data_IF_915561827753
#
_entry.id   IF_915561827753
#
_cell.length_a   1.000
_cell.length_b   1.000
_cell.length_c   1.000
_cell.angle_alpha   90.00
_cell.angle_beta   90.00
_cell.angle_gamma   90.00
#
_symmetry.space_group_name_H-M   'P 1'
#
loop_
_entity.id
_entity.type
_entity.pdbx_description
1 polymer ?
#
# COMPACT_ATOMS: atom_id res chain seq x y z
N UNK A 1 10.66 34.00 7.95
CA UNK A 1 11.24 32.63 8.73
C UNK A 1 11.13 31.82 7.59
N UNK A 2 11.96 31.23 6.70
CA UNK A 2 12.34 30.12 5.92
C UNK A 2 12.01 28.98 6.61
N UNK A 3 11.09 28.00 6.59
CA UNK A 3 11.16 26.62 7.09
C UNK A 3 11.56 25.97 6.22
N UNK A 4 13.38 25.95 5.51
CA UNK A 4 14.10 24.99 5.38
C UNK A 4 13.51 23.58 5.79
N UNK A 5 13.09 22.58 4.96
CA UNK A 5 12.39 21.48 5.04
C UNK A 5 13.34 20.97 5.63
N UNK A 6 13.70 19.23 5.81
CA UNK A 6 14.59 18.26 6.34
C UNK A 6 15.48 18.27 5.59
N UNK A 7 16.54 18.96 4.95
CA UNK A 7 17.79 18.72 3.66
C UNK A 7 18.70 17.59 4.51
N UNK A 8 18.47 16.39 3.45
CA UNK A 8 19.34 14.91 3.41
C UNK A 8 20.61 15.21 2.76
N UNK A 9 21.81 15.01 3.53
CA UNK A 9 22.82 15.15 2.52
C UNK A 9 23.83 14.16 2.82
N UNK A 10 24.21 13.10 1.67
CA UNK A 10 25.19 12.03 1.95
C UNK A 10 26.68 13.00 1.94
N UNK A 11 27.50 12.98 2.82
CA UNK A 11 28.75 13.81 2.87
C UNK A 11 29.69 12.52 2.92
N UNK A 12 30.99 12.64 2.11
CA UNK A 12 32.19 11.35 2.19
C UNK A 12 32.92 12.47 3.16
N UNK A 13 33.32 11.71 4.06
CA UNK A 13 34.70 12.53 4.84
C UNK A 13 35.50 11.68 5.31
N UNK A 14 36.47 11.69 4.78
CA UNK A 14 37.65 11.05 5.12
C UNK A 14 37.59 9.30 4.57
N UNK A 15 36.83 9.07 3.76
CA UNK A 15 36.55 7.91 2.58
C UNK A 15 36.00 6.83 3.98
N UNK A 16 34.88 7.48 4.24
CA UNK A 16 33.92 6.94 4.99
C UNK A 16 32.75 7.92 4.30
N UNK A 17 31.98 7.13 3.81
CA UNK A 17 30.12 7.81 3.05
C UNK A 17 29.28 7.28 4.68
N UNK A 18 29.07 9.01 4.90
CA UNK A 18 27.77 9.09 6.26
C UNK A 18 26.58 9.44 5.13
N UNK A 19 25.30 8.93 5.87
CA UNK A 19 24.15 9.81 6.02
C UNK A 19 23.85 10.84 6.79
N UNK A 20 24.01 12.28 6.64
CA UNK A 20 23.41 13.46 7.31
C UNK A 20 22.16 13.69 7.16
N UNK A 21 21.55 13.99 8.24
CA UNK A 21 19.62 14.66 7.97
C UNK A 21 19.55 15.79 9.00
N UNK A 22 19.66 16.73 8.70
CA UNK A 22 19.37 18.28 9.78
C UNK A 22 18.07 18.75 10.15
N UNK A 23 17.38 18.42 11.02
CA UNK A 23 16.24 19.01 11.14
C UNK A 23 16.56 19.92 12.43
N UNK A 24 16.24 21.34 11.87
CA UNK A 24 15.97 22.38 12.79
C UNK A 24 17.34 22.48 13.27
N UNK A 25 17.96 22.45 14.78
CA UNK A 25 19.11 22.34 15.45
C UNK A 25 19.35 21.11 15.53
N UNK A 26 19.03 19.65 15.17
CA UNK A 26 19.34 18.54 15.35
C UNK A 26 19.99 17.72 14.24
N UNK A 27 21.09 17.63 14.42
CA UNK A 27 21.82 16.77 13.33
C UNK A 27 21.90 15.36 13.44
N UNK A 28 21.66 14.40 12.65
CA UNK A 28 21.57 12.70 12.61
C UNK A 28 22.68 12.44 11.72
N UNK A 29 23.59 12.02 12.19
CA UNK A 29 24.63 11.17 11.36
C UNK A 29 24.97 9.83 11.33
N UNK A 30 24.89 9.30 10.24
CA UNK A 30 24.68 7.77 10.65
C UNK A 30 25.88 6.76 9.47
N UNK A 31 26.32 5.72 9.52
CA UNK A 31 26.87 4.62 8.64
C UNK A 31 25.68 4.42 7.64
N UNK A 32 25.76 4.44 5.98
CA UNK A 32 25.10 3.93 5.47
C UNK A 32 25.39 2.08 5.78
N UNK A 33 24.82 0.71 5.59
CA UNK A 33 24.66 -0.12 5.34
C UNK A 33 25.71 -0.40 3.86
N UNK A 34 26.40 -1.30 4.46
CA UNK A 34 27.53 -1.67 3.30
C UNK A 34 26.98 -2.60 2.15
N UNK A 35 26.98 -2.71 0.81
CA UNK A 35 26.78 -3.45 -0.06
C UNK A 35 25.84 -2.76 -0.88
N UNK A 36 25.23 -3.69 -1.99
CA UNK A 36 24.51 -3.83 -2.89
C UNK A 36 22.55 -3.74 -2.57
N UNK A 37 22.04 -3.04 -2.73
CA UNK A 37 20.41 -3.13 -2.63
C UNK A 37 20.06 -4.25 -3.70
N UNK A 38 19.13 -5.21 -3.27
CA UNK A 38 18.64 -6.29 -4.06
C UNK A 38 17.92 -5.01 -5.51
N UNK A 39 17.87 -5.71 -6.60
CA UNK A 39 17.15 -5.34 -7.73
C UNK A 39 15.65 -5.07 -7.68
N UNK A 40 15.61 -4.00 -6.80
CA UNK A 40 14.16 -3.54 -6.56
C UNK A 40 12.97 -3.86 -8.06
N UNK A 41 13.50 -2.87 -8.48
CA UNK A 41 13.10 -2.40 -9.60
C UNK A 41 12.53 -3.72 -10.89
N UNK A 42 13.22 -4.91 -10.73
CA UNK A 42 12.44 -6.21 -11.48
C UNK A 42 11.57 -6.97 -10.87
N UNK A 43 11.09 -6.79 -9.23
CA UNK A 43 10.04 -7.15 -8.96
C UNK A 43 8.54 -6.41 -8.92
N UNK A 44 9.05 -5.41 -9.62
CA UNK A 44 7.72 -4.54 -10.27
C UNK A 44 6.76 -4.90 -11.66
N UNK A 45 5.93 -5.36 -11.42
CA UNK A 45 5.43 -6.01 -13.29
C UNK A 45 5.59 -4.55 -14.14
N UNK A 46 6.08 -4.64 -15.24
CA UNK A 46 5.79 -3.28 -15.97
C UNK A 46 3.93 -3.52 -16.82
N UNK A 47 3.77 -4.43 -17.06
CA UNK A 47 2.17 -4.87 -17.22
C UNK A 47 1.74 -5.86 -17.00
N UNK A 48 0.14 -5.14 -16.57
CA UNK A 48 -1.27 -6.17 -16.46
C UNK A 48 -1.72 -6.36 -17.06
N UNK A 49 -2.07 -8.12 -17.41
CA UNK A 49 -3.31 -8.70 -18.11
C UNK A 49 -4.74 -7.84 -17.84
N UNK A 50 -4.71 -7.67 -16.75
CA UNK A 50 -6.27 -7.42 -16.06
C UNK A 50 -5.76 -6.25 -14.95
N UNK A 51 -6.18 -5.22 -14.84
CA UNK A 51 -6.87 -4.45 -13.59
C UNK A 51 -7.94 -4.49 -13.31
N UNK A 52 -8.04 -3.92 -11.95
CA UNK A 52 -9.33 -3.08 -11.34
C UNK A 52 -9.48 -2.29 -10.21
N UNK A 53 -10.30 -1.18 -10.07
CA UNK A 53 -10.56 -0.45 -9.00
C UNK A 53 -11.36 -1.07 -8.37
N UNK A 54 -11.18 -0.77 -6.90
CA UNK A 54 -11.51 -0.92 -5.90
C UNK A 54 -12.13 -0.16 -4.83
N UNK A 55 -12.99 0.21 -4.02
CA UNK A 55 -13.56 1.40 -3.24
C UNK A 55 -12.87 1.17 -1.74
N UNK A 56 -11.82 2.23 -1.46
CA UNK A 56 -11.05 2.23 -0.51
C UNK A 56 -11.87 1.94 0.79
N UNK A 57 -12.80 2.99 1.52
CA UNK A 57 -13.04 2.91 2.02
C UNK A 57 -13.63 1.47 2.53
N UNK A 58 -15.02 0.72 1.68
CA UNK A 58 -15.19 -0.29 1.66
C UNK A 58 -13.99 -1.83 2.00
N UNK A 59 -13.20 -1.60 0.85
CA UNK A 59 -12.22 -2.53 1.10
C UNK A 59 -11.24 -2.33 2.58
N UNK A 60 -11.03 -1.42 3.16
CA UNK A 60 -10.28 -1.32 4.33
C UNK A 60 -11.36 -2.01 5.32
N UNK A 61 -12.62 -1.65 5.59
CA UNK A 61 -13.27 -1.93 6.06
C UNK A 61 -14.05 -3.71 6.29
N UNK A 62 -13.50 -3.96 5.15
CA UNK A 62 -13.55 -5.35 4.82
C UNK A 62 -12.54 -6.48 5.04
N UNK A 63 -11.21 -5.46 5.17
CA UNK A 63 -9.90 -6.31 5.75
C UNK A 63 -10.21 -6.35 7.39
N UNK A 64 -10.59 -5.10 7.71
CA UNK A 64 -10.44 -4.78 9.42
C UNK A 64 -11.75 -6.07 10.09
N UNK A 65 -12.65 -6.34 9.30
CA UNK A 65 -13.79 -7.12 9.41
C UNK A 65 -12.90 -8.54 9.61
N UNK A 66 -12.25 -9.23 8.95
CA UNK A 66 -11.37 -10.17 8.91
C UNK A 66 -10.82 -10.45 9.61
N UNK A 67 -9.59 -9.42 9.63
CA UNK A 67 -9.05 -9.17 10.96
C UNK A 67 -9.58 -9.75 12.61
N UNK A 68 -10.77 -8.97 12.51
CA UNK A 68 -11.47 -9.28 13.59
C UNK A 68 -12.26 -10.36 13.90
N UNK A 69 -12.41 -11.61 13.16
CA UNK A 69 -12.58 -12.85 12.84
C UNK A 69 -11.69 -13.33 13.41
N UNK A 70 -10.71 -13.20 12.57
CA UNK A 70 -9.29 -14.08 12.74
C UNK A 70 -8.44 -13.60 14.38
N UNK A 71 -8.76 -12.55 15.26
CA UNK A 71 -8.92 -11.90 16.22
C UNK A 71 -9.83 -13.13 17.53
N UNK A 72 -10.61 -13.14 17.11
CA UNK A 72 -11.53 -13.82 17.81
C UNK A 72 -11.92 -15.23 17.96
N UNK A 73 -10.92 -15.60 16.81
CA UNK A 73 -10.44 -17.02 16.93
C UNK A 73 -9.06 -17.55 17.13
N UNK A 74 -7.97 -16.44 17.64
CA UNK A 74 -7.32 -16.40 18.31
C UNK A 74 -6.14 -16.91 17.64
N UNK A 75 -6.39 -16.51 15.89
CA UNK A 75 -5.73 -16.62 14.75
C UNK A 75 -4.67 -15.29 14.85
N UNK A 76 -3.54 -15.44 14.77
CA UNK A 76 -2.67 -14.50 13.88
C UNK A 76 -1.69 -14.71 12.84
N UNK A 77 -1.39 -13.78 12.26
CA UNK A 77 -0.83 -13.63 11.08
C UNK A 77 -1.82 -14.32 9.74
N UNK A 78 -2.69 -15.02 9.88
CA UNK A 78 -3.83 -15.31 8.98
C UNK A 78 -3.73 -14.73 7.53
N UNK A 79 -3.42 -14.91 6.27
CA UNK A 79 -3.79 -14.21 4.98
C UNK A 79 -5.89 -13.76 5.07
N UNK A 80 -6.16 -13.31 4.23
CA UNK A 80 -7.40 -12.99 4.14
C UNK A 80 -7.42 -13.07 2.44
N UNK A 81 -8.18 -13.80 2.17
CA UNK A 81 -8.57 -14.27 0.85
C UNK A 81 -9.32 -13.57 0.13
N UNK A 82 -9.60 -13.55 -1.45
CA UNK A 82 -10.22 -13.06 -2.01
C UNK A 82 -10.65 -13.73 -3.50
N UNK A 83 -11.71 -13.64 -4.26
CA UNK A 83 -12.00 -14.36 -5.44
C UNK A 83 -12.57 -13.63 -5.87
N UNK A 84 -12.13 -14.04 -7.30
CA UNK A 84 -13.14 -13.02 -8.32
C UNK A 84 -14.07 -13.58 -9.08
N UNK A 85 -15.19 -12.71 -8.64
CA UNK A 85 -16.46 -13.06 -9.27
C UNK A 85 -16.96 -12.89 -10.25
N UNK A 86 -18.45 -13.54 -11.00
CA UNK A 86 -18.92 -12.56 -11.92
C UNK A 86 -20.00 -11.76 -12.00
N UNK A 87 -20.54 -11.31 -10.47
CA UNK A 87 -21.27 -10.08 -9.95
C UNK A 87 -20.47 -8.86 -10.16
N UNK A 88 -19.35 -8.44 -10.23
CA UNK A 88 -19.09 -7.01 -10.05
C UNK A 88 -18.41 -6.81 -8.71
N UNK A 89 -18.20 -7.76 -7.69
CA UNK A 89 -17.49 -7.47 -6.81
C UNK A 89 -16.37 -8.52 -6.42
N UNK A 90 -15.53 -8.09 -5.58
CA UNK A 90 -14.56 -9.41 -4.85
C UNK A 90 -14.97 -9.09 -3.69
N UNK A 91 -15.13 -10.79 -3.26
CA UNK A 91 -15.74 -10.90 -1.72
C UNK A 91 -14.20 -11.16 -0.93
N UNK A 92 -14.01 -10.90 0.38
CA UNK A 92 -13.07 -10.43 0.99
C UNK A 92 -12.96 -11.66 2.49
N UNK A 93 -12.97 -12.86 2.49
CA UNK A 93 -12.66 -13.85 3.33
C UNK A 93 -11.44 -13.45 4.68
N UNK A 94 -11.75 -14.39 5.64
CA UNK A 94 -10.82 -14.42 6.82
C UNK A 94 -10.45 -15.77 6.39
N UNK A 95 -8.97 -16.68 5.85
CA UNK A 95 -8.52 -17.71 5.75
C UNK A 95 -8.57 -18.22 7.44
N UNK A 96 -9.16 -19.05 8.03
CA UNK A 96 -9.08 -19.79 9.29
C UNK A 96 -8.71 -21.09 9.11
N UNK A 97 -8.10 -21.77 10.31
CA UNK A 97 -7.25 -22.94 10.17
C UNK A 97 -7.71 -24.11 9.93
N UNK A 98 -9.28 -24.22 9.71
CA UNK A 98 -10.30 -25.51 9.62
C UNK A 98 -11.18 -25.08 8.12
N UNK A 99 -11.06 -26.41 7.11
CA UNK A 99 -11.74 -26.47 5.98
C UNK A 99 -13.20 -25.61 5.98
N UNK A 100 -13.81 -26.37 7.44
CA UNK A 100 -15.07 -26.28 8.14
C UNK A 100 -15.51 -24.47 8.49
N UNK A 101 -14.59 -24.62 8.62
CA UNK A 101 -14.62 -22.71 8.95
C UNK A 101 -14.68 -21.78 8.11
N UNK A 102 -13.86 -21.79 7.07
CA UNK A 102 -13.52 -21.55 5.24
C UNK A 102 -14.99 -21.46 5.06
N UNK A 103 -15.77 -23.04 4.84
CA UNK A 103 -16.36 -22.94 4.11
C UNK A 103 -18.07 -22.00 4.70
N UNK A 104 -17.99 -22.21 5.75
CA UNK A 104 -19.06 -21.46 6.86
C UNK A 104 -18.76 -20.32 6.85
N UNK A 105 -17.68 -19.33 6.52
CA UNK A 105 -17.58 -18.04 6.71
C UNK A 105 -17.82 -17.42 5.69
N UNK A 106 -19.06 -16.47 5.36
CA UNK A 106 -19.57 -15.87 4.06
C UNK A 106 -18.26 -14.47 3.92
N UNK A 107 -18.16 -14.56 2.80
CA UNK A 107 -16.82 -13.22 2.63
C UNK A 107 -17.76 -12.18 2.47
N UNK A 108 -16.68 -11.08 2.62
CA UNK A 108 -17.75 -9.35 2.67
C UNK A 108 -17.47 -9.29 1.25
N UNK A 109 -18.46 -8.67 -0.01
CA UNK A 109 -18.58 -8.47 -0.94
C UNK A 109 -18.18 -7.06 -0.95
N UNK A 110 -17.01 -6.49 -1.93
CA UNK A 110 -16.46 -5.15 -2.32
C UNK A 110 -16.74 -5.18 -3.94
N UNK A 111 -17.29 -3.74 -3.95
CA UNK A 111 -17.91 -3.22 -4.96
C UNK A 111 -16.34 -2.92 -5.73
N UNK A 112 -16.28 -3.76 -7.34
CA UNK A 112 -15.05 -3.73 -8.34
C UNK A 112 -15.21 -3.26 -9.44
N UNK A 113 -14.91 -2.64 -9.89
CA UNK A 113 -15.14 -2.24 -11.12
C UNK A 113 -13.57 -2.65 -12.08
N UNK A 114 -13.61 -3.19 -13.18
CA UNK A 114 -12.69 -3.73 -14.33
C UNK A 114 -12.24 -2.46 -14.90
N UNK A 115 -11.21 -1.99 -15.05
CA UNK A 115 -10.64 -0.55 -15.58
C UNK A 115 -9.45 -1.27 -16.85
N UNK A 116 -9.35 -2.26 -16.90
CA UNK A 116 -7.99 -2.95 -18.42
C UNK A 116 -8.84 -4.43 -17.97
N UNK A 117 -8.57 -4.86 -19.81
CA UNK A 117 -8.50 -6.18 -19.62
C UNK A 117 -9.91 -6.95 -19.38
N UNK A 118 -10.00 -8.33 -19.06
CA UNK A 118 -11.31 -8.57 -18.91
C UNK A 118 -10.47 -9.76 -17.53
N UNK A 119 -11.85 -9.35 -16.73
CA UNK A 119 -12.10 -10.11 -15.86
C UNK A 119 -12.07 -12.05 -15.92
N UNK A 120 -12.65 -12.66 -16.83
CA UNK A 120 -13.22 -13.62 -16.97
C UNK A 120 -11.90 -14.63 -16.82
N UNK A 121 -10.88 -14.25 -16.76
CA UNK A 121 -9.34 -14.75 -17.17
C UNK A 121 -8.95 -15.79 -15.51
N UNK A 122 -9.90 -14.45 -14.60
CA UNK A 122 -9.08 -14.24 -12.86
C UNK A 122 -10.45 -15.11 -12.06
N UNK A 123 -11.97 -15.28 -12.76
CA UNK A 123 -12.95 -15.82 -12.28
C UNK A 123 -12.34 -17.29 -11.50
N UNK A 124 -13.09 -17.60 -10.03
CA UNK A 124 -12.55 -18.45 -9.80
C UNK A 124 -11.31 -18.63 -9.30
N UNK A 125 -10.12 -17.41 -9.37
CA UNK A 125 -8.84 -17.37 -8.95
C UNK A 125 -8.76 -16.56 -7.73
N UNK A 126 -7.97 -17.61 -6.83
CA UNK A 126 -8.07 -17.30 -5.62
C UNK A 126 -6.57 -17.08 -4.95
N UNK A 127 -6.88 -15.47 -4.41
CA UNK A 127 -5.64 -14.79 -4.43
C UNK A 127 -5.35 -14.34 -2.55
N UNK A 128 -4.41 -14.35 -1.77
CA UNK A 128 -4.63 -14.65 -0.38
C UNK A 128 -3.06 -13.33 0.22
N UNK A 129 -3.67 -12.75 0.88
CA UNK A 129 -2.91 -11.44 1.19
C UNK A 129 -2.74 -10.87 2.87
N UNK A 130 -1.61 -11.09 3.66
CA UNK A 130 -1.29 -10.57 4.22
C UNK A 130 -1.61 -9.20 4.88
N UNK A 131 -3.27 -9.45 5.85
CA UNK A 131 -3.92 -8.41 5.80
C UNK A 131 -3.23 -6.88 6.83
N UNK A 132 -1.83 -6.76 7.40
CA UNK A 132 -1.37 -5.66 7.78
C UNK A 132 -0.86 -4.82 6.38
N UNK A 133 -0.02 -5.49 5.58
CA UNK A 133 0.46 -5.23 4.23
C UNK A 133 -0.59 -4.06 3.58
N UNK A 134 -2.13 -5.04 3.77
CA UNK A 134 -3.15 -4.30 2.80
C UNK A 134 -3.87 -3.15 3.26
N UNK A 135 -3.79 -2.82 5.09
CA UNK A 135 -4.05 -2.11 5.80
C UNK A 135 -3.07 -0.76 5.79
N UNK A 136 -1.74 -1.07 5.39
CA UNK A 136 -0.62 -0.35 5.88
C UNK A 136 -0.05 0.54 4.36
N UNK A 137 -0.44 0.52 3.29
CA UNK A 137 -1.05 0.96 1.99
C UNK A 137 -1.35 2.25 2.03
N UNK A 138 -2.79 1.82 3.07
CA UNK A 138 -4.14 2.43 3.18
C UNK A 138 -3.59 3.88 4.11
N UNK A 139 -2.75 3.53 5.08
CA UNK A 139 -2.31 4.43 5.79
C UNK A 139 -1.22 5.75 4.84
N UNK A 140 -0.61 5.19 3.86
CA UNK A 140 0.13 6.31 3.59
C UNK A 140 -0.17 7.17 2.17
N UNK A 141 -1.89 6.42 1.90
CA UNK A 141 -2.20 7.67 0.86
C UNK A 141 -2.72 8.76 1.26
N UNK A 142 -3.02 8.79 2.72
CA UNK A 142 -3.81 9.94 3.01
C UNK A 142 -3.00 10.68 3.13
N UNK A 143 -1.58 10.72 2.86
CA UNK A 143 -0.11 11.54 3.07
C UNK A 143 0.07 12.65 1.71
N UNK A 144 -0.57 11.85 0.37
CA UNK A 144 -0.08 12.46 -0.81
C UNK A 144 -1.49 13.83 -1.11
N UNK A 145 -2.43 14.21 -0.33
CA UNK A 145 -3.63 14.92 -0.70
C UNK A 145 -3.21 16.01 0.06
N UNK A 146 -2.35 16.24 0.24
CA UNK A 146 -1.13 18.02 1.01
C UNK A 146 -0.34 18.77 0.34
N UNK A 147 -0.69 18.40 -1.23
CA UNK A 147 0.56 18.90 -1.72
C UNK A 147 -0.46 20.05 -2.73
N UNK A 148 -0.75 21.16 -2.21
CA UNK A 148 -1.07 22.47 -2.96
C UNK A 148 -0.23 22.62 -4.02
N UNK A 149 -1.02 22.47 -5.26
CA UNK A 149 -0.55 22.88 -6.78
C UNK A 149 0.07 24.14 -6.56
N UNK A 150 1.43 24.36 -7.67
CA UNK A 150 1.54 25.68 -8.06
C UNK A 150 1.32 26.25 -8.12
N UNK A 151 0.78 27.39 -7.67
CA UNK A 151 -0.40 28.43 -8.68
C UNK A 151 0.80 28.75 -10.13
N UNK A 152 -0.55 29.00 -10.83
CA UNK A 152 0.09 29.83 -12.38
C UNK A 152 0.73 30.78 -11.78
N UNK A 153 1.73 31.34 -11.96
CA UNK A 153 2.16 32.73 -12.19
C UNK A 153 1.27 33.37 -13.15
N UNK A 154 0.54 34.04 -12.96
CA UNK A 154 -0.38 35.13 -13.57
C UNK A 154 0.31 36.84 -13.07
N UNK A 155 1.38 36.51 -14.64
CA UNK A 155 1.73 38.32 -14.79
C UNK A 155 1.17 39.32 -14.63
N UNK A 156 1.86 40.22 -13.82
CA UNK A 156 2.11 41.42 -13.31
C UNK A 156 2.45 42.32 -14.50
N UNK A 157 1.13 43.09 -14.95
CA UNK A 157 1.16 43.97 -15.99
C UNK A 157 1.74 45.22 -14.98
N UNK A 158 2.68 45.99 -15.97
CA UNK A 158 3.18 47.13 -15.56
C UNK A 158 1.85 48.59 -15.61
N UNK A 159 1.25 49.40 -15.29
CA UNK A 159 1.22 50.78 -14.87
C UNK A 159 1.58 51.51 -13.71
#
# INVERSE_FOLDING_TARGET
>A
MDRLGPAGQATEGFGIRRATLSLGGITLTMRPLEGSLPKYRSLFPQTSATSARLDRATTVRAVKKCQAIQRAKWLKDVPVAFVWDTGGHIPFAPRLETAEGDARTKGMPVPTTVTNGSGERLYGGLAAFNPYYLLDGDQHLHQRHHHPAPGRDEGRAPQ
#
